data_IF_928226384135
#
_entry.id   IF_928226384135
#
_cell.length_a   1.000
_cell.length_b   1.000
_cell.length_c   1.000
_cell.angle_alpha   90.00
_cell.angle_beta   90.00
_cell.angle_gamma   90.00
#
_symmetry.space_group_name_H-M   'P 1'
#
loop_
_entity.id
_entity.type
_entity.pdbx_description
1 polymer ?
#
# COMPACT_ATOMS: atom_id res chain seq x y z
N UNK A 1 -33.34 6.74 24.01
CA UNK A 1 -33.59 6.29 22.64
C UNK A 1 -32.43 7.28 22.20
N UNK A 2 -30.82 6.51 21.79
CA UNK A 2 -29.68 6.14 21.01
C UNK A 2 -30.17 6.74 19.70
N UNK A 3 -30.12 7.92 18.98
CA UNK A 3 -30.25 8.40 17.71
C UNK A 3 -28.93 7.49 16.99
N UNK A 4 -29.40 7.04 15.97
CA UNK A 4 -28.72 6.33 14.77
C UNK A 4 -28.15 7.34 13.83
N UNK A 5 -26.52 7.99 13.55
CA UNK A 5 -26.55 9.25 12.72
C UNK A 5 -26.40 8.39 11.64
N UNK A 6 -26.88 8.97 10.85
CA UNK A 6 -27.74 8.54 9.72
C UNK A 6 -26.17 8.09 8.35
N UNK A 7 -26.51 6.64 8.23
CA UNK A 7 -25.68 6.55 7.08
C UNK A 7 -26.11 7.14 6.17
N UNK A 8 -25.77 8.53 5.41
CA UNK A 8 -26.39 9.33 4.38
C UNK A 8 -26.77 7.95 3.33
N UNK A 9 -27.99 7.99 2.94
CA UNK A 9 -28.52 7.33 1.50
C UNK A 9 -28.24 8.62 0.29
N UNK A 10 -27.14 8.41 0.36
CA UNK A 10 -26.82 8.71 -1.31
C UNK A 10 -25.94 7.43 -2.08
N UNK A 11 -26.52 6.98 -3.32
CA UNK A 11 -26.12 5.48 -3.61
C UNK A 11 -24.42 5.69 -3.96
N UNK A 12 -24.31 5.33 -3.02
CA UNK A 12 -22.74 5.05 -3.00
C UNK A 12 -22.46 3.93 -3.84
N UNK A 13 -22.77 3.49 -4.78
CA UNK A 13 -22.36 2.89 -6.10
C UNK A 13 -20.82 2.20 -5.75
N UNK A 14 -20.54 1.07 -5.64
CA UNK A 14 -19.44 0.09 -5.38
C UNK A 14 -17.71 0.92 -5.87
N UNK A 15 -18.14 1.91 -6.88
CA UNK A 15 -16.96 2.79 -7.36
C UNK A 15 -17.88 4.13 -8.00
N UNK A 16 -17.58 5.37 -7.66
CA UNK A 16 -17.69 7.08 -7.89
C UNK A 16 -17.63 6.46 -8.98
N UNK A 17 -18.61 7.77 -10.35
CA UNK A 17 -18.44 7.38 -11.71
C UNK A 17 -17.07 8.21 -12.18
N UNK A 18 -16.78 8.81 -11.52
CA UNK A 18 -15.44 9.74 -11.66
C UNK A 18 -14.13 8.79 -11.45
N UNK A 19 -14.22 7.74 -10.99
CA UNK A 19 -13.06 6.92 -10.60
C UNK A 19 -13.15 5.23 -11.54
N UNK A 20 -14.66 5.25 -12.08
CA UNK A 20 -14.27 4.25 -12.98
C UNK A 20 -13.02 4.24 -14.25
N UNK A 21 -12.40 3.41 -13.66
CA UNK A 21 -11.04 3.85 -14.98
C UNK A 21 -11.74 3.66 -16.29
N UNK A 22 -11.74 4.36 -17.28
CA UNK A 22 -11.96 4.89 -18.41
C UNK A 22 -10.50 3.89 -18.89
N UNK A 23 -10.70 3.21 -19.62
CA UNK A 23 -9.83 2.48 -20.35
C UNK A 23 -9.50 3.40 -21.36
N UNK A 24 -8.96 4.59 -21.32
CA UNK A 24 -8.42 5.20 -22.51
C UNK A 24 -6.67 4.87 -22.01
N UNK A 25 -6.39 4.23 -23.71
CA UNK A 25 -5.26 3.73 -23.54
C UNK A 25 -3.99 4.90 -23.80
N UNK A 26 -4.04 6.01 -23.71
CA UNK A 26 -3.30 7.19 -23.90
C UNK A 26 -2.40 7.85 -23.24
N UNK A 27 -3.19 8.02 -21.80
CA UNK A 27 -2.47 8.48 -20.37
C UNK A 27 -2.78 7.44 -19.53
N UNK A 28 -2.29 6.35 -18.69
CA UNK A 28 -2.96 6.09 -17.58
C UNK A 28 -2.12 6.60 -15.92
N UNK A 29 -2.47 7.24 -15.32
CA UNK A 29 -2.61 7.30 -14.17
C UNK A 29 -2.73 5.97 -13.31
N UNK A 30 -1.35 5.03 -12.56
CA UNK A 30 -1.62 4.19 -12.06
C UNK A 30 -1.31 4.30 -10.82
N UNK A 31 -1.78 3.47 -9.48
CA UNK A 31 -1.58 3.52 -8.29
C UNK A 31 -0.95 2.27 -8.08
N UNK A 32 -0.20 2.52 -7.07
CA UNK A 32 0.58 1.56 -6.13
C UNK A 32 0.37 1.25 -5.00
N UNK A 33 -0.15 -0.02 -4.20
CA UNK A 33 0.29 -0.54 -3.24
C UNK A 33 1.63 -1.07 -2.71
N UNK A 34 2.55 -0.39 -1.75
CA UNK A 34 3.47 -1.36 -1.54
C UNK A 34 4.22 -1.78 0.01
N UNK A 35 4.53 -2.76 -0.14
CA UNK A 35 5.13 -3.35 1.70
C UNK A 35 6.57 -3.13 1.32
N UNK A 36 6.92 -2.19 2.62
CA UNK A 36 8.68 -2.03 2.17
C UNK A 36 9.01 -2.71 3.99
N UNK A 37 10.25 -2.97 3.55
CA UNK A 37 10.75 -3.54 4.94
C UNK A 37 12.19 -2.75 5.28
N UNK A 38 11.92 -2.26 6.70
CA UNK A 38 13.26 -1.70 7.15
C UNK A 38 14.58 -2.83 7.55
N UNK A 39 15.55 -3.20 6.61
CA UNK A 39 16.88 -3.84 6.96
C UNK A 39 17.33 -3.64 8.85
N UNK A 40 16.99 -2.22 8.76
CA UNK A 40 17.75 -1.57 10.00
C UNK A 40 16.94 -2.38 11.59
N UNK A 41 15.75 -1.66 11.30
CA UNK A 41 14.92 -2.63 12.54
C UNK A 41 14.00 -3.19 11.81
N UNK A 42 13.92 -3.99 11.11
CA UNK A 42 12.92 -5.25 10.74
C UNK A 42 11.46 -4.70 10.73
N UNK A 43 11.15 -3.45 10.61
CA UNK A 43 9.58 -2.82 10.72
C UNK A 43 9.26 -3.06 9.11
N UNK A 44 8.07 -3.37 8.53
CA UNK A 44 7.35 -3.28 7.76
C UNK A 44 6.34 -2.12 7.55
N UNK A 45 6.81 -1.32 6.24
CA UNK A 45 5.89 -0.29 6.05
C UNK A 45 4.53 -0.36 4.77
N UNK A 46 3.20 -0.02 4.89
CA UNK A 46 2.60 -0.40 3.97
C UNK A 46 1.88 0.98 3.87
N UNK A 47 1.95 1.44 2.44
CA UNK A 47 1.46 2.88 1.82
C UNK A 47 1.07 2.38 0.45
N UNK A 48 0.38 3.63 -0.21
CA UNK A 48 0.39 3.89 -1.88
C UNK A 48 0.84 5.21 -2.35
N UNK A 49 0.90 5.06 -3.75
CA UNK A 49 1.69 5.62 -4.42
C UNK A 49 0.96 5.98 -5.80
N UNK A 50 1.45 7.19 -6.39
CA UNK A 50 0.80 7.33 -8.00
C UNK A 50 1.69 7.50 -8.77
N UNK A 51 2.92 7.58 -8.33
CA UNK A 51 4.09 7.61 -8.63
C UNK A 51 4.84 5.70 -9.11
N UNK A 52 5.98 5.44 -9.84
CA UNK A 52 6.50 4.16 -9.64
C UNK A 52 7.34 3.96 -8.06
N UNK A 53 7.53 2.65 -7.78
CA UNK A 53 7.07 1.72 -6.24
C UNK A 53 8.85 1.87 -6.31
N UNK A 54 9.70 1.85 -7.35
CA UNK A 54 10.92 2.62 -7.26
C UNK A 54 11.12 3.92 -6.56
N UNK A 55 10.89 4.88 -7.06
CA UNK A 55 10.92 6.03 -6.77
C UNK A 55 10.66 6.75 -5.62
N UNK A 56 9.61 6.15 -5.38
CA UNK A 56 8.84 5.79 -4.09
C UNK A 56 10.20 5.41 -2.94
N UNK A 57 10.34 4.22 -3.56
CA UNK A 57 11.45 3.28 -2.53
C UNK A 57 12.83 4.34 -1.98
N UNK A 58 13.13 5.45 -3.52
CA UNK A 58 14.39 6.06 -3.23
C UNK A 58 14.11 7.21 -2.33
N UNK A 59 12.92 7.85 -2.13
CA UNK A 59 12.37 9.15 -1.57
C UNK A 59 12.50 8.62 -0.05
N UNK A 60 12.06 7.23 0.14
CA UNK A 60 12.17 6.69 2.01
C UNK A 60 13.17 6.44 2.35
N UNK A 61 14.55 5.96 1.55
CA UNK A 61 15.44 6.11 1.92
C UNK A 61 16.38 7.01 1.84
N UNK A 62 16.09 8.48 1.07
CA UNK A 62 16.52 9.58 1.57
C UNK A 62 16.27 10.11 2.50
N UNK A 63 15.33 9.51 3.29
CA UNK A 63 14.57 10.17 4.26
C UNK A 63 13.52 11.33 4.58
N UNK A 64 12.49 11.02 3.85
CA UNK A 64 11.83 12.04 3.39
C UNK A 64 10.67 12.10 4.37
N UNK A 65 10.81 11.50 5.43
CA UNK A 65 10.05 11.58 6.68
C UNK A 65 10.66 11.31 7.64
N UNK A 66 10.88 11.89 9.63
CA UNK A 66 11.17 11.51 10.38
C UNK A 66 11.46 10.21 10.56
N UNK A 67 10.40 9.32 10.59
CA UNK A 67 10.16 7.80 10.47
C UNK A 67 11.02 7.32 9.70
N UNK A 68 11.11 7.64 8.36
CA UNK A 68 11.42 7.04 7.28
C UNK A 68 13.58 7.44 7.56
N UNK A 69 13.66 8.45 7.83
CA UNK A 69 15.14 8.94 8.03
C UNK A 69 15.51 7.51 9.43
N UNK A 70 14.80 7.73 10.32
CA UNK A 70 15.39 6.93 11.33
C UNK A 70 14.93 5.08 11.40
N UNK A 71 14.25 4.99 10.11
CA UNK A 71 14.23 3.12 9.99
C UNK A 71 14.75 3.23 8.82
N UNK A 72 15.65 3.46 7.93
CA UNK A 72 16.14 3.29 6.63
C UNK A 72 17.49 2.44 6.73
N UNK A 73 17.85 1.68 6.25
CA UNK A 73 17.98 1.81 4.89
C UNK A 73 16.43 0.84 4.47
N UNK A 74 15.34 1.02 3.33
CA UNK A 74 14.14 -0.03 3.61
C UNK A 74 14.85 -0.55 1.57
N UNK A 75 13.74 -2.02 2.09
CA UNK A 75 13.87 -2.86 0.50
C UNK A 75 12.06 -2.75 0.15
N UNK A 76 12.09 -3.09 -0.57
CA UNK A 76 10.47 -3.31 -1.29
C UNK A 76 10.65 -4.85 -1.44
N UNK A 77 9.98 -5.55 -0.30
CA UNK A 77 9.25 -6.51 -1.03
C UNK A 77 7.84 -7.17 -1.17
N UNK A 78 7.05 -6.20 -1.29
CA UNK A 78 5.63 -6.54 -2.50
C UNK A 78 5.10 -5.42 -2.84
N UNK A 79 4.45 -4.95 -3.95
CA UNK A 79 3.71 -4.28 -4.42
C UNK A 79 2.70 -4.67 -5.26
N UNK A 80 1.54 -4.14 -5.53
CA UNK A 80 0.16 -4.24 -6.08
C UNK A 80 -0.12 -2.98 -6.99
N UNK A 81 -0.52 -3.15 -8.46
CA UNK A 81 -0.92 -2.18 -9.16
C UNK A 81 -2.53 -2.21 -9.63
N UNK A 82 -2.83 -0.82 -9.30
CA UNK A 82 -4.44 -0.36 -9.41
C UNK A 82 -4.30 0.67 -10.55
N UNK A 83 -5.62 0.17 -11.08
CA UNK A 83 -5.81 1.34 -12.70
C UNK A 83 -6.59 2.46 -11.56
N UNK A 84 -7.82 2.22 -10.67
CA UNK A 84 -8.15 3.10 -10.04
C UNK A 84 -7.87 3.07 -8.37
N UNK A 85 -8.28 5.07 -8.18
CA UNK A 85 -7.28 5.33 -6.88
C UNK A 85 -7.99 4.76 -5.74
N UNK A 86 -9.61 4.49 -5.48
CA UNK A 86 -10.07 3.98 -4.57
C UNK A 86 -10.03 2.52 -4.36
N UNK A 87 -9.81 2.02 -5.15
CA UNK A 87 -9.14 0.28 -5.07
C UNK A 87 -8.16 0.39 -4.30
N UNK A 88 -6.98 1.06 -4.85
CA UNK A 88 -5.86 1.26 -4.17
C UNK A 88 -5.98 1.61 -3.02
N UNK A 89 -6.10 2.60 -1.86
CA UNK A 89 -6.80 3.19 -1.09
C UNK A 89 -7.75 1.71 -0.07
N UNK A 90 -8.69 1.37 -0.72
CA UNK A 90 -9.46 0.26 -0.13
C UNK A 90 -8.06 -0.62 0.18
N UNK A 91 -7.27 -1.31 -0.84
CA UNK A 91 -6.85 -2.11 -0.63
C UNK A 91 -5.54 -1.73 0.66
N UNK A 92 -5.02 -0.47 0.77
CA UNK A 92 -4.03 0.27 1.64
C UNK A 92 -4.47 -0.02 2.72
N UNK A 93 -5.69 0.38 3.23
CA UNK A 93 -6.61 0.13 4.43
C UNK A 93 -6.97 -1.14 4.76
N UNK A 94 -7.05 -2.12 3.70
CA UNK A 94 -7.11 -3.68 3.97
C UNK A 94 -6.10 -4.17 4.62
N UNK A 95 -4.91 -3.99 4.23
CA UNK A 95 -3.66 -4.45 4.36
C UNK A 95 -2.88 -3.48 5.91
N UNK A 96 -3.59 -2.87 6.19
CA UNK A 96 -3.22 -1.96 7.43
C UNK A 96 -4.37 -2.44 8.75
N UNK A 97 -5.76 -3.16 8.32
CA UNK A 97 -6.57 -3.67 9.36
C UNK A 97 -5.86 -4.96 9.25
N UNK A 98 -6.80 -5.84 11.32
CA UNK A 98 -6.26 -6.98 11.48
C UNK A 98 -5.76 -7.83 10.51
N UNK A 99 -7.16 -8.21 9.83
CA UNK A 99 -7.22 -9.85 8.64
C UNK A 99 -5.62 -8.99 7.20
N UNK A 100 -5.45 -8.09 7.15
CA UNK A 100 -4.54 -7.60 6.24
C UNK A 100 -3.30 -7.98 6.73
N UNK A 101 -3.29 -7.10 8.14
CA UNK A 101 -2.30 -7.30 8.98
C UNK A 101 -1.29 -8.79 9.21
N UNK A 102 -2.25 -9.57 9.40
CA UNK A 102 -2.02 -10.93 9.52
C UNK A 102 -0.89 -11.56 7.90
N UNK A 103 -1.52 -10.98 6.69
CA UNK A 103 -1.35 -11.45 5.25
C UNK A 103 0.10 -10.64 5.12
N UNK A 104 -0.04 -9.33 5.39
CA UNK A 104 1.75 -8.54 5.37
C UNK A 104 2.71 -9.59 5.89
N UNK A 105 2.19 -9.98 7.28
CA UNK A 105 2.89 -10.84 8.56
C UNK A 105 3.52 -12.15 7.66
N UNK A 106 2.93 -12.78 6.89
CA UNK A 106 2.74 -14.10 5.92
C UNK A 106 3.92 -13.67 4.76
N UNK A 107 3.72 -12.71 4.25
CA UNK A 107 4.04 -12.17 3.16
C UNK A 107 5.76 -11.69 3.78
N UNK A 108 6.20 -11.23 4.70
CA UNK A 108 7.53 -10.96 5.15
C UNK A 108 8.11 -11.83 5.94
N UNK A 109 7.60 -13.34 6.75
CA UNK A 109 8.06 -14.23 7.02
C UNK A 109 8.51 -14.91 5.93
N UNK A 110 7.98 -15.10 4.51
CA UNK A 110 8.36 -15.74 3.37
C UNK A 110 9.17 -15.36 2.64
N UNK A 111 9.30 -13.94 2.17
CA UNK A 111 10.36 -13.53 2.55
C UNK A 111 11.77 -13.13 2.78
N UNK A 112 11.83 -13.44 4.09
CA UNK A 112 12.64 -13.66 5.18
C UNK A 112 13.55 -15.31 4.51
N UNK A 113 12.56 -16.22 4.32
CA UNK A 113 13.25 -18.15 4.40
C UNK A 113 13.56 -17.80 3.10
N UNK A 114 13.42 -17.56 1.97
CA UNK A 114 14.22 -17.64 0.48
C UNK A 114 15.49 -17.18 0.58
N UNK A 115 15.90 -15.82 1.76
CA UNK A 115 17.84 -15.95 1.46
C UNK A 115 18.09 -16.43 2.42
N UNK A 116 17.77 -17.72 2.76
CA UNK A 116 18.80 -18.87 3.81
C UNK A 116 18.66 -20.18 3.18
N UNK A 117 18.69 -20.03 1.75
CA UNK A 117 18.76 -21.32 1.30
C UNK A 117 20.46 -21.55 0.46
N UNK A 118 20.75 -20.47 0.49
CA UNK A 118 21.91 -20.30 -0.63
C UNK A 118 23.32 -20.06 0.34
N UNK A 119 23.38 -20.53 1.53
CA UNK A 119 24.53 -21.07 2.31
C UNK A 119 25.11 -22.28 2.30
#
# INVERSE_FOLDING_TARGET
MAKASGWGSEDRGFRPEGDRPLVDKSNKIMFYVYLLKSIKSEKSYVGFTEKQVEERLGEHNQGSNKFTKANRPFILIYYEKFYCKQDAIYRENFLKSGIGNRLVKIIMREFGTERSSDG
#
